data_IF_193846785045
#
_entry.id   IF_193846785045
#
_cell.length_a   1.000
_cell.length_b   1.000
_cell.length_c   1.000
_cell.angle_alpha   90.00
_cell.angle_beta   90.00
_cell.angle_gamma   90.00
#
_symmetry.space_group_name_H-M   'P 1'
#
loop_
_entity.id
_entity.type
_entity.pdbx_description
1 polymer ?
#
# COMPACT_ATOMS: atom_id res chain seq x y z
N UNK A 1 2.43 -4.29 22.58
CA UNK A 1 1.14 -4.04 21.85
C UNK A 1 1.79 -2.61 21.77
N UNK A 2 2.15 -1.80 20.37
CA UNK A 2 2.47 -0.54 20.57
C UNK A 2 1.04 -0.18 19.65
N UNK A 3 0.18 0.75 20.51
CA UNK A 3 -0.75 1.95 20.18
C UNK A 3 -0.60 2.41 19.11
N UNK A 4 -2.00 2.31 17.84
CA UNK A 4 -1.90 3.27 16.98
C UNK A 4 -1.93 4.85 17.47
N UNK A 5 -1.05 5.69 17.58
CA UNK A 5 -1.20 6.54 17.93
C UNK A 5 -2.13 7.57 17.62
N UNK A 6 -3.10 7.44 16.36
CA UNK A 6 -4.00 7.93 15.41
C UNK A 6 -5.39 7.90 15.98
N UNK A 7 -5.84 6.91 16.67
CA UNK A 7 -6.80 6.12 16.60
C UNK A 7 -7.22 5.85 18.26
N UNK A 8 -7.31 6.30 19.41
CA UNK A 8 -7.29 6.72 20.45
C UNK A 8 -8.77 5.95 21.20
N UNK A 9 -9.57 6.45 20.76
CA UNK A 9 -11.32 6.00 20.47
C UNK A 9 -11.70 4.52 19.73
N UNK A 10 -11.01 4.16 18.84
CA UNK A 10 -11.21 3.01 17.55
C UNK A 10 -11.19 1.63 18.46
N UNK A 11 -12.22 0.94 18.28
CA UNK A 11 -12.19 -0.31 18.75
C UNK A 11 -10.84 -1.40 17.68
N UNK A 12 -10.03 -1.84 17.99
CA UNK A 12 -9.00 -2.30 16.95
C UNK A 12 -9.72 -4.04 16.92
N UNK A 13 -10.22 -4.34 15.66
CA UNK A 13 -10.49 -5.43 15.26
C UNK A 13 -9.32 -6.51 14.52
N UNK A 14 -8.84 -7.79 15.06
CA UNK A 14 -7.92 -8.20 13.60
C UNK A 14 -8.59 -9.47 13.37
N UNK A 15 -7.54 -9.57 11.97
CA UNK A 15 -8.32 -10.38 10.94
C UNK A 15 -7.19 -11.76 10.24
N UNK A 16 -7.33 -12.76 10.42
CA UNK A 16 -6.30 -13.44 10.09
C UNK A 16 -6.62 -13.62 8.48
N UNK A 17 -7.46 -12.86 7.44
CA UNK A 17 -7.17 -13.38 6.41
C UNK A 17 -7.20 -11.39 5.72
N UNK A 18 -6.47 -10.90 5.38
CA UNK A 18 -6.35 -9.24 4.84
C UNK A 18 -7.34 -9.47 3.91
N UNK A 19 -7.39 -10.55 2.88
CA UNK A 19 -8.51 -10.23 1.88
C UNK A 19 -9.58 -10.17 2.24
N UNK A 20 -10.24 -10.22 3.31
CA UNK A 20 -11.60 -10.58 3.58
C UNK A 20 -12.05 -9.46 4.26
N UNK A 21 -11.19 -8.29 5.00
CA UNK A 21 -11.29 -7.29 5.52
C UNK A 21 -12.47 -6.72 4.38
N UNK A 22 -11.54 -6.31 3.31
CA UNK A 22 -13.03 -4.92 2.62
C UNK A 22 -14.26 -6.05 2.27
N UNK A 23 -14.55 -7.12 2.61
CA UNK A 23 -16.10 -7.67 2.48
C UNK A 23 -16.62 -7.59 3.83
N UNK A 24 -15.95 -7.59 5.22
CA UNK A 24 -16.44 -7.11 6.32
C UNK A 24 -17.04 -5.94 6.47
N UNK A 25 -15.84 -4.74 6.28
CA UNK A 25 -16.34 -3.59 5.54
C UNK A 25 -17.57 -3.22 4.84
N UNK A 26 -17.62 -3.87 3.99
CA UNK A 26 -18.76 -3.89 3.05
C UNK A 26 -20.32 -4.52 3.02
N UNK A 27 -20.20 -5.51 4.27
CA UNK A 27 -21.33 -5.80 5.64
C UNK A 27 -21.39 -5.11 6.56
N UNK A 28 -20.96 -4.49 6.35
CA UNK A 28 -21.09 -3.31 7.98
C UNK A 28 -20.56 -3.92 8.84
N UNK A 29 -19.78 -5.25 9.64
CA UNK A 29 -18.83 -5.52 10.26
C UNK A 29 -17.62 -5.22 10.97
N UNK A 30 -17.19 -3.95 10.52
CA UNK A 30 -15.93 -2.91 10.87
C UNK A 30 -16.29 -1.83 9.90
N UNK A 31 -16.01 -0.72 10.23
CA UNK A 31 -16.27 0.55 9.87
C UNK A 31 -14.90 1.06 9.03
N UNK A 32 -14.32 0.60 9.32
CA UNK A 32 -12.69 1.19 8.62
C UNK A 32 -11.75 0.48 8.65
N UNK A 33 -11.12 0.01 7.50
CA UNK A 33 -9.81 -0.61 6.98
C UNK A 33 -8.47 0.58 7.48
N UNK A 34 -7.30 0.13 7.59
CA UNK A 34 -6.39 1.10 7.64
C UNK A 34 -5.32 -0.33 6.39
N UNK A 35 -4.74 0.72 5.30
CA UNK A 35 -4.11 -0.22 4.39
C UNK A 35 -4.13 0.69 3.21
N UNK A 36 -2.71 0.47 2.62
CA UNK A 36 -1.88 0.74 1.50
C UNK A 36 -2.41 1.45 0.55
N UNK A 37 -2.19 2.94 -0.26
CA UNK A 37 -3.16 3.14 -1.29
C UNK A 37 -3.13 2.88 -2.38
N UNK A 38 -2.47 1.88 -2.63
CA UNK A 38 -2.80 0.75 -3.82
C UNK A 38 -3.53 -0.21 -3.29
N UNK A 39 -3.79 -0.51 -2.33
CA UNK A 39 -4.83 -1.65 -2.60
C UNK A 39 -6.34 -1.19 -1.81
N UNK A 40 -6.05 0.09 -1.36
CA UNK A 40 -7.61 1.18 -0.97
C UNK A 40 -8.18 0.86 -2.75
N UNK A 41 -7.11 1.55 -3.63
CA UNK A 41 -7.89 2.07 -4.93
C UNK A 41 -7.64 0.22 -5.54
N UNK A 42 -7.16 -0.50 -5.63
CA UNK A 42 -7.71 -1.78 -5.88
C UNK A 42 -9.10 -2.49 -5.33
N UNK A 43 -9.27 -2.36 -4.22
CA UNK A 43 -10.75 -2.34 -3.41
C UNK A 43 -12.04 -1.88 -4.09
N UNK A 44 -11.77 -0.63 -3.83
CA UNK A 44 -12.80 0.20 -4.38
C UNK A 44 -13.22 0.12 -5.57
N UNK A 45 -12.24 -0.27 -6.41
CA UNK A 45 -12.54 -0.50 -8.08
C UNK A 45 -12.97 -1.90 -8.51
N UNK A 46 -13.09 -2.63 -7.04
CA UNK A 46 -13.81 -3.98 -6.76
C UNK A 46 -15.03 -4.02 -6.76
N UNK A 47 -15.48 -3.61 -5.53
CA UNK A 47 -16.65 -3.36 -5.03
C UNK A 47 -16.97 -1.34 -4.33
N UNK A 48 -18.06 -1.39 -5.01
CA UNK A 48 -18.71 -0.04 -5.49
C UNK A 48 -19.41 0.19 -3.72
N UNK A 49 -19.44 -0.68 -2.88
CA UNK A 49 -19.97 -0.54 -1.58
C UNK A 49 -19.05 0.67 -0.68
N UNK A 50 -17.36 0.01 -0.95
CA UNK A 50 -16.24 0.73 -0.72
C UNK A 50 -16.19 2.13 -1.00
N UNK A 51 -15.45 3.14 0.07
CA UNK A 51 -14.82 3.83 -0.39
C UNK A 51 -13.36 4.44 0.33
N UNK A 52 -12.20 4.89 -0.54
CA UNK A 52 -11.04 5.45 0.04
C UNK A 52 -11.12 6.84 -0.17
N UNK A 53 -11.37 8.11 0.44
CA UNK A 53 -10.75 8.81 0.72
C UNK A 53 -10.17 9.54 0.97
N UNK A 54 -8.81 8.84 1.68
CA UNK A 54 -7.43 8.97 1.73
C UNK A 54 -6.69 8.76 0.73
N UNK A 55 -6.87 8.15 0.11
CA UNK A 55 -6.36 7.49 -1.10
C UNK A 55 -5.20 8.47 -1.89
N UNK A 56 -5.30 9.78 -2.04
CA UNK A 56 -4.68 10.92 -3.46
C UNK A 56 -3.99 11.65 -1.64
N UNK A 57 -4.43 11.39 -0.83
CA UNK A 57 -3.83 12.47 0.44
C UNK A 57 -3.85 11.96 2.06
N UNK A 58 -2.88 10.72 1.72
CA UNK A 58 -2.80 9.50 2.62
C UNK A 58 -2.18 9.87 4.29
N UNK A 59 -2.08 9.49 5.43
CA UNK A 59 -1.90 10.13 6.60
C UNK A 59 -0.13 10.18 6.24
N UNK A 60 0.38 9.08 5.66
CA UNK A 60 1.69 9.02 5.87
C UNK A 60 1.84 8.37 4.03
N UNK A 61 3.28 9.25 3.85
CA UNK A 61 3.96 8.39 2.47
C UNK A 61 4.91 7.62 2.67
N UNK A 62 4.70 6.30 1.91
CA UNK A 62 5.93 4.86 2.14
C UNK A 62 6.67 5.63 0.86
N UNK A 63 7.96 5.00 0.78
CA UNK A 63 8.50 4.66 -0.40
C UNK A 63 8.61 3.17 -0.49
N UNK A 64 8.48 2.47 -1.62
CA UNK A 64 8.96 0.80 -2.07
C UNK A 64 10.43 0.73 -2.19
N UNK A 65 11.16 -0.02 -1.95
CA UNK A 65 12.57 -0.47 -1.97
C UNK A 65 12.63 -2.20 -2.41
N UNK A 66 13.59 -2.21 -2.91
CA UNK A 66 13.96 -3.59 -3.07
C UNK A 66 14.89 -4.11 -1.75
N UNK A 67 14.65 -5.18 -1.00
CA UNK A 67 15.10 -5.76 -0.06
C UNK A 67 16.34 -6.52 -0.42
N UNK A 68 17.94 -5.88 0.18
CA UNK A 68 19.16 -6.65 -0.54
C UNK A 68 19.73 -7.07 1.14
N UNK A 69 20.80 -8.19 0.71
CA UNK A 69 21.64 -8.08 1.71
C UNK A 69 22.54 -7.18 2.39
N UNK A 70 23.17 -7.29 3.37
CA UNK A 70 23.88 -6.37 3.89
C UNK A 70 25.05 -6.25 3.31
N UNK A 71 26.10 -5.31 3.24
CA UNK A 71 27.80 -5.41 3.09
C UNK A 71 28.11 -5.50 1.66
N UNK A 72 27.16 -5.47 0.69
CA UNK A 72 27.66 -5.57 -0.46
C UNK A 72 27.36 -3.93 -1.38
N UNK A 73 28.09 -2.93 -1.77
CA UNK A 73 28.06 -1.95 -1.78
C UNK A 73 27.97 -1.66 -3.42
N UNK A 74 28.58 -2.29 -3.95
CA UNK A 74 29.01 -2.42 -5.68
C UNK A 74 27.64 -3.18 -5.92
N UNK A 75 27.02 -3.72 -5.64
CA UNK A 75 25.51 -4.90 -5.75
C UNK A 75 24.18 -3.62 -5.65
N UNK A 76 24.33 -3.25 -4.27
CA UNK A 76 23.21 -2.18 -4.12
C UNK A 76 23.83 -0.95 -5.07
N UNK A 77 24.38 -0.73 -5.24
CA UNK A 77 24.85 0.74 -5.87
C UNK A 77 24.23 0.19 -8.06
N UNK A 78 24.87 -0.97 -8.57
CA UNK A 78 24.01 -1.69 -9.67
C UNK A 78 22.41 -1.72 -9.86
N UNK A 79 21.91 -2.43 -9.04
CA UNK A 79 20.42 -2.17 -8.64
C UNK A 79 20.33 -0.43 -8.71
N UNK A 80 20.40 0.30 -7.54
CA UNK A 80 19.83 1.61 -7.73
C UNK A 80 20.26 2.18 -9.27
N UNK A 81 21.48 2.25 -9.85
CA UNK A 81 21.38 2.46 -11.36
C UNK A 81 20.46 2.05 -12.31
N UNK A 82 20.16 0.69 -12.45
CA UNK A 82 18.69 0.19 -13.06
C UNK A 82 17.86 0.73 -12.87
N UNK A 83 17.60 0.89 -11.46
CA UNK A 83 15.92 1.38 -11.01
C UNK A 83 16.02 2.75 -11.67
N UNK A 84 17.25 3.67 -11.59
CA UNK A 84 17.21 5.31 -11.97
C UNK A 84 16.56 5.26 -13.56
N UNK A 85 17.48 4.35 -14.25
CA UNK A 85 17.60 4.19 -15.56
C UNK A 85 15.96 3.78 -16.09
N UNK A 86 15.61 2.75 -15.25
CA UNK A 86 14.32 2.53 -15.84
C UNK A 86 13.29 3.78 -15.74
N UNK A 87 13.45 4.26 -14.33
CA UNK A 87 12.83 5.43 -14.10
C UNK A 87 12.55 6.97 -15.08
N UNK A 88 13.68 7.27 -15.74
CA UNK A 88 14.24 8.04 -16.98
C UNK A 88 13.66 7.60 -17.86
N UNK A 89 13.74 6.24 -18.37
CA UNK A 89 12.97 5.89 -19.43
C UNK A 89 11.28 5.63 -19.61
N UNK A 90 10.86 5.62 -18.73
CA UNK A 90 8.88 5.69 -18.33
C UNK A 90 8.78 4.32 -18.06
N UNK A 91 10.05 3.21 -18.34
CA UNK A 91 9.44 1.93 -18.08
C UNK A 91 7.88 1.33 -16.70
N UNK A 92 9.08 2.09 -15.40
CA UNK A 92 8.43 2.17 -14.51
C UNK A 92 7.05 2.69 -14.12
N UNK A 93 6.81 3.96 -15.08
CA UNK A 93 5.27 4.41 -14.97
C UNK A 93 4.84 3.76 -16.36
N UNK A 94 5.24 3.03 -16.96
CA UNK A 94 4.13 2.61 -17.62
C UNK A 94 3.76 1.01 -16.99
N UNK A 95 4.54 0.47 -15.97
CA UNK A 95 4.19 -0.52 -14.96
C UNK A 95 2.87 -0.18 -14.06
N UNK A 96 3.43 0.92 -13.42
CA UNK A 96 2.26 1.42 -13.04
C UNK A 96 1.11 1.91 -12.98
N UNK A 97 1.15 2.32 -14.45
CA UNK A 97 -0.34 2.39 -14.91
C UNK A 97 -0.96 0.84 -15.43
N UNK A 98 0.09 0.03 -15.77
CA UNK A 98 -0.65 -1.01 -16.08
C UNK A 98 -0.86 -2.29 -15.18
N UNK A 99 -0.88 -1.82 -13.49
CA UNK A 99 -0.73 -2.82 -13.01
C UNK A 99 -1.26 -2.45 -11.44
N UNK A 100 -1.13 -0.80 -11.27
CA UNK A 100 -1.27 -0.16 -10.13
C UNK A 100 -2.67 0.68 -10.00
N UNK A 101 -2.77 1.43 -11.63
CA UNK A 101 -4.25 2.17 -12.01
C UNK A 101 -5.17 1.47 -12.22
#
# INVERSE_FOLDING_TARGET
>A
MRRLVIFKQAQLIVHDDNADIPRQIAEGKADIMITETVEAAHYVRMDKRLAAPLKDKPFTRHSCGILMQKGDQEWLNYINFVLAELKMDGTLANLEEKYLK
#
